data_IF_255049035161
#
_entry.id   IF_255049035161
#
_cell.length_a   1.000
_cell.length_b   1.000
_cell.length_c   1.000
_cell.angle_alpha   90.00
_cell.angle_beta   90.00
_cell.angle_gamma   90.00
#
_symmetry.space_group_name_H-M   'P 1'
#
loop_
_entity.id
_entity.type
_entity.pdbx_description
1 polymer ?
#
# COMPACT_ATOMS: atom_id res chain seq x y z
N UNK A 1 -41.33 4.65 -29.05
CA UNK A 1 -41.11 4.49 -27.64
C UNK A 1 -41.11 5.66 -26.67
N UNK A 2 -41.96 5.91 -25.73
CA UNK A 2 -41.67 6.56 -24.57
C UNK A 2 -40.41 6.36 -24.12
N UNK A 3 -39.42 6.96 -24.01
CA UNK A 3 -38.25 6.82 -23.62
C UNK A 3 -38.35 7.19 -22.05
N UNK A 4 -38.28 5.77 -21.29
CA UNK A 4 -38.68 5.54 -19.76
C UNK A 4 -37.48 6.80 -19.05
N UNK A 5 -37.15 7.89 -18.58
CA UNK A 5 -35.96 8.28 -17.81
C UNK A 5 -35.75 7.57 -17.03
N UNK A 6 -36.27 7.04 -15.77
CA UNK A 6 -35.83 6.03 -14.81
C UNK A 6 -34.94 4.53 -15.55
N UNK A 7 -35.33 4.22 -17.23
CA UNK A 7 -34.35 2.91 -17.45
C UNK A 7 -33.14 3.46 -18.60
N UNK A 8 -33.11 4.95 -18.55
CA UNK A 8 -32.00 5.50 -19.70
C UNK A 8 -30.86 4.62 -19.45
N UNK A 9 -30.17 4.96 -18.31
CA UNK A 9 -28.98 4.78 -18.12
C UNK A 9 -28.32 3.07 -18.08
N UNK A 10 -29.26 2.13 -18.35
CA UNK A 10 -29.16 0.95 -18.19
C UNK A 10 -29.62 0.02 -19.02
N UNK A 11 -29.79 0.91 -20.32
CA UNK A 11 -30.54 -0.10 -21.38
C UNK A 11 -29.24 0.57 -22.62
N UNK A 12 -29.39 -0.61 -23.27
CA UNK A 12 -28.57 -0.64 -24.34
C UNK A 12 -28.74 -0.01 -25.76
N UNK A 13 -28.35 1.09 -26.00
CA UNK A 13 -28.79 2.29 -26.62
C UNK A 13 -27.36 2.32 -27.69
N UNK A 14 -27.98 3.05 -28.75
CA UNK A 14 -26.81 3.86 -30.03
C UNK A 14 -25.81 4.81 -28.91
N UNK A 15 -26.25 5.73 -27.90
CA UNK A 15 -25.73 6.77 -27.06
C UNK A 15 -25.08 5.59 -25.75
N UNK A 16 -25.58 4.55 -25.41
CA UNK A 16 -24.57 3.49 -24.73
C UNK A 16 -23.63 3.18 -25.04
N UNK A 17 -23.67 2.66 -26.51
CA UNK A 17 -22.49 1.77 -27.54
C UNK A 17 -21.44 3.37 -27.90
N UNK A 18 -22.10 4.22 -28.11
CA UNK A 18 -20.82 5.66 -28.07
C UNK A 18 -20.04 5.87 -27.45
N UNK A 19 -21.27 6.01 -25.71
CA UNK A 19 -19.92 6.16 -24.27
C UNK A 19 -19.32 4.84 -24.09
N UNK A 20 -19.50 3.88 -24.19
CA UNK A 20 -18.68 3.06 -24.00
C UNK A 20 -16.98 2.91 -24.41
N UNK A 21 -17.51 2.94 -26.40
CA UNK A 21 -16.61 3.15 -27.30
C UNK A 21 -15.38 4.37 -26.81
N UNK A 22 -16.16 5.43 -26.72
CA UNK A 22 -15.26 6.78 -26.22
C UNK A 22 -14.48 6.27 -24.91
N UNK A 23 -15.22 5.50 -23.79
CA UNK A 23 -14.19 5.21 -22.57
C UNK A 23 -13.03 4.39 -22.91
N UNK A 24 -13.19 3.52 -23.80
CA UNK A 24 -12.25 1.96 -23.69
C UNK A 24 -11.47 3.08 -24.33
N UNK A 25 -11.25 3.46 -25.41
CA UNK A 25 -10.21 4.61 -26.28
C UNK A 25 -9.25 5.29 -25.73
N UNK A 26 -10.46 5.84 -24.55
CA UNK A 26 -9.47 6.90 -23.91
C UNK A 26 -8.61 5.72 -23.12
N UNK A 27 -9.12 4.70 -22.45
CA UNK A 27 -8.55 3.73 -21.66
C UNK A 27 -7.37 3.07 -22.56
N UNK A 28 -7.36 2.64 -23.79
CA UNK A 28 -6.72 2.39 -24.42
C UNK A 28 -5.26 2.90 -24.31
N UNK A 29 -5.60 4.20 -25.04
CA UNK A 29 -4.17 5.10 -25.18
C UNK A 29 -3.79 5.23 -24.12
N UNK A 30 -4.21 5.46 -22.59
CA UNK A 30 -3.91 6.17 -21.65
C UNK A 30 -2.99 4.80 -21.50
N UNK A 31 -3.18 3.87 -21.34
CA UNK A 31 -2.67 1.97 -20.77
C UNK A 31 -1.39 1.88 -21.79
N UNK A 32 -1.35 2.18 -22.82
CA UNK A 32 -0.68 2.21 -24.42
C UNK A 32 -0.07 2.93 -24.43
N UNK A 33 0.45 3.99 -23.92
CA UNK A 33 1.10 5.29 -23.39
C UNK A 33 2.61 4.93 -23.02
N UNK A 34 3.16 5.63 -24.11
CA UNK A 34 4.95 5.29 -23.68
C UNK A 34 5.51 6.42 -22.81
N UNK A 35 5.20 7.53 -23.61
CA UNK A 35 5.36 8.53 -22.92
C UNK A 35 3.85 9.95 -22.98
N UNK A 36 4.08 9.30 -20.98
CA UNK A 36 3.27 10.67 -20.45
C UNK A 36 3.51 11.50 -19.26
N UNK A 37 2.90 12.83 -19.53
CA UNK A 37 3.38 14.11 -18.84
C UNK A 37 3.17 13.38 -17.40
N UNK A 38 4.50 14.49 -16.48
CA UNK A 38 4.31 14.10 -14.58
C UNK A 38 3.30 15.10 -14.35
N UNK A 39 2.45 15.61 -15.05
CA UNK A 39 1.60 16.73 -14.66
C UNK A 39 1.51 17.02 -13.37
N UNK A 40 0.83 18.83 -12.51
CA UNK A 40 0.81 18.59 -11.87
C UNK A 40 -0.43 19.42 -11.18
N UNK A 41 -0.77 19.54 -9.70
CA UNK A 41 -1.77 20.06 -9.01
C UNK A 41 -2.20 21.85 -9.37
N UNK A 42 -2.94 22.07 -9.86
CA UNK A 42 -4.02 23.00 -9.52
C UNK A 42 -4.65 23.56 -8.79
N UNK A 43 -5.02 24.66 -8.59
CA UNK A 43 -6.13 25.28 -7.85
C UNK A 43 -7.36 25.00 -7.89
N UNK A 44 -8.63 24.53 -6.76
CA UNK A 44 -9.55 25.01 -6.93
C UNK A 44 -10.44 25.70 -7.50
N UNK A 45 -9.75 27.18 -7.52
CA UNK A 45 -10.53 28.04 -8.58
C UNK A 45 -10.15 28.09 -10.16
N UNK A 46 -9.25 27.39 -10.34
CA UNK A 46 -9.05 27.63 -11.69
C UNK A 46 -9.99 26.20 -12.35
N UNK A 47 -9.83 25.31 -11.26
CA UNK A 47 -10.29 24.11 -12.08
C UNK A 47 -11.93 24.49 -12.06
N UNK A 48 -12.54 25.01 -11.32
CA UNK A 48 -13.83 25.70 -11.31
C UNK A 48 -13.93 26.55 -12.49
N UNK A 49 -13.12 27.38 -12.95
CA UNK A 49 -13.30 28.49 -13.87
C UNK A 49 -13.23 27.49 -15.34
N UNK A 50 -12.12 26.66 -15.39
CA UNK A 50 -11.52 25.53 -16.50
C UNK A 50 -12.68 24.61 -16.81
N UNK A 51 -13.43 24.25 -15.89
CA UNK A 51 -14.30 22.85 -16.30
C UNK A 51 -15.84 23.33 -16.29
N UNK A 52 -15.99 24.06 -15.36
CA UNK A 52 -16.96 24.87 -14.92
C UNK A 52 -18.32 24.13 -14.11
N UNK A 53 -19.67 24.13 -13.73
CA UNK A 53 -20.95 22.99 -13.18
C UNK A 53 -21.01 21.80 -14.34
N UNK A 54 -20.41 20.91 -13.77
CA UNK A 54 -20.35 19.35 -14.61
C UNK A 54 -21.89 18.32 -14.15
N UNK A 55 -22.10 19.10 -13.05
CA UNK A 55 -23.26 18.10 -12.56
C UNK A 55 -24.33 19.16 -12.37
N UNK A 56 -25.18 19.06 -13.48
CA UNK A 56 -26.57 19.68 -13.75
C UNK A 56 -27.83 19.15 -13.98
N UNK A 57 -28.70 19.44 -13.91
CA UNK A 57 -30.26 18.74 -13.95
C UNK A 57 -30.26 17.86 -15.23
N UNK A 58 -29.68 18.17 -16.70
CA UNK A 58 -29.56 17.65 -17.84
C UNK A 58 -28.45 16.95 -18.69
N UNK A 59 -27.39 17.29 -17.37
CA UNK A 59 -25.75 16.17 -17.26
C UNK A 59 -24.94 17.31 -18.86
N UNK A 60 -24.00 17.19 -19.02
CA UNK A 60 -22.95 17.51 -20.03
C UNK A 60 -22.82 16.80 -21.10
N UNK A 61 -23.27 15.47 -20.94
CA UNK A 61 -23.28 14.11 -22.15
C UNK A 61 -21.62 14.01 -21.59
N UNK A 62 -21.48 12.52 -22.28
CA UNK A 62 -20.74 11.60 -22.08
C UNK A 62 -19.16 12.10 -22.63
N UNK A 63 -19.24 12.81 -24.01
CA UNK A 63 -18.00 13.46 -24.90
C UNK A 63 -18.01 14.59 -24.16
N UNK A 64 -18.29 15.28 -23.80
CA UNK A 64 -17.85 16.36 -22.53
C UNK A 64 -17.30 15.82 -21.96
N UNK A 65 -17.74 15.77 -20.42
CA UNK A 65 -17.97 14.70 -19.75
C UNK A 65 -16.23 14.06 -19.48
N UNK A 66 -15.73 13.35 -20.24
CA UNK A 66 -14.43 13.02 -20.84
C UNK A 66 -13.73 13.85 -20.91
N UNK A 67 -13.89 14.76 -22.15
CA UNK A 67 -12.82 15.78 -22.34
C UNK A 67 -12.64 16.59 -21.37
N UNK A 68 -13.68 17.25 -20.26
CA UNK A 68 -13.23 17.57 -18.98
C UNK A 68 -12.43 17.10 -18.31
N UNK A 69 -12.29 15.83 -18.05
CA UNK A 69 -11.70 14.58 -17.53
C UNK A 69 -10.42 14.45 -18.09
N UNK A 70 -10.23 14.34 -19.79
CA UNK A 70 -8.83 14.08 -20.14
C UNK A 70 -8.21 15.05 -20.40
N UNK A 71 -8.92 16.96 -20.51
CA UNK A 71 -7.95 17.76 -20.83
C UNK A 71 -7.66 18.78 -19.27
N UNK A 72 -8.64 18.94 -18.04
CA UNK A 72 -8.70 19.32 -17.63
C UNK A 72 -8.28 18.80 -15.77
N UNK A 73 -9.19 17.74 -15.35
CA UNK A 73 -8.94 16.73 -14.29
C UNK A 73 -7.86 15.95 -14.47
N UNK A 74 -7.19 14.74 -15.51
CA UNK A 74 -6.04 14.39 -15.59
C UNK A 74 -5.04 15.20 -15.33
N UNK A 75 -4.37 16.15 -16.46
CA UNK A 75 -3.71 16.80 -15.87
C UNK A 75 -3.30 17.40 -14.86
N UNK A 76 -4.75 17.77 -14.03
CA UNK A 76 -4.31 18.47 -12.54
C UNK A 76 -4.12 17.63 -11.54
N UNK A 77 -3.71 16.50 -12.13
CA UNK A 77 -3.35 15.21 -11.36
C UNK A 77 -1.79 14.88 -11.50
N UNK A 78 -0.47 14.58 -10.24
CA UNK A 78 0.69 14.04 -10.49
C UNK A 78 0.38 12.82 -11.30
N UNK A 79 0.69 12.35 -11.93
CA UNK A 79 0.93 10.79 -12.57
C UNK A 79 1.67 9.83 -12.04
N UNK A 80 1.28 9.27 -11.23
CA UNK A 80 1.80 8.53 -9.81
C UNK A 80 2.72 7.09 -10.58
N UNK A 81 2.21 6.69 -12.00
CA UNK A 81 2.81 5.45 -12.78
C UNK A 81 3.93 6.39 -13.66
N UNK A 82 4.70 7.58 -13.39
CA UNK A 82 5.44 7.98 -14.39
C UNK A 82 6.37 7.54 -13.71
N UNK A 83 7.35 7.56 -14.33
CA UNK A 83 8.83 6.43 -14.07
C UNK A 83 9.82 7.42 -12.84
N UNK A 84 9.12 8.86 -13.12
CA UNK A 84 10.07 9.85 -12.75
C UNK A 84 9.48 10.75 -10.61
N UNK A 85 8.15 9.88 -10.39
CA UNK A 85 7.34 9.76 -9.60
C UNK A 85 8.35 9.52 -8.10
N UNK A 86 9.03 9.79 -7.64
CA UNK A 86 10.05 9.05 -6.77
C UNK A 86 9.98 9.76 -5.43
N UNK A 87 8.32 9.86 -5.12
CA UNK A 87 8.21 10.46 -3.70
C UNK A 87 6.76 9.82 -3.08
N UNK A 88 6.70 9.46 -1.59
CA UNK A 88 6.10 8.68 -0.93
C UNK A 88 6.10 6.82 -1.25
N UNK A 89 5.68 6.70 -1.32
CA UNK A 89 5.87 4.78 -2.21
C UNK A 89 4.81 4.78 -3.36
N UNK A 90 4.87 5.30 -4.42
CA UNK A 90 4.07 5.42 -6.00
C UNK A 90 3.94 3.42 -5.99
N UNK A 91 2.99 3.85 -6.76
CA UNK A 91 2.00 2.90 -7.44
C UNK A 91 2.43 2.78 -8.85
N UNK A 92 3.18 1.77 -9.59
CA UNK A 92 3.54 1.36 -10.96
C UNK A 92 2.98 -0.07 -11.47
N UNK A 93 1.62 0.52 -11.77
CA UNK A 93 0.91 -0.86 -11.94
C UNK A 93 1.21 -1.61 -13.42
N UNK A 94 1.55 -2.78 -13.11
CA UNK A 94 1.40 -3.62 -14.69
C UNK A 94 0.23 -3.46 -15.56
N UNK A 95 0.67 -3.12 -17.16
CA UNK A 95 -1.11 -3.07 -18.03
C UNK A 95 -1.44 -4.16 -18.04
N UNK A 96 -1.00 -5.13 -17.49
CA UNK A 96 -2.13 -6.16 -17.61
C UNK A 96 -2.97 -6.29 -16.06
N UNK A 97 -2.59 -5.85 -15.53
CA UNK A 97 -3.60 -5.36 -13.53
C UNK A 97 -4.14 -4.27 -14.07
N UNK A 98 -3.83 -3.33 -14.25
CA UNK A 98 -4.66 -2.01 -15.50
C UNK A 98 -5.81 -2.72 -16.25
N UNK A 99 -5.67 -3.10 -16.86
CA UNK A 99 -6.53 -3.59 -18.18
C UNK A 99 -7.45 -4.61 -17.48
N UNK A 100 -7.06 -5.59 -16.35
CA UNK A 100 -8.41 -6.24 -15.86
C UNK A 100 -8.77 -6.13 -14.42
N UNK A 101 -8.83 -4.70 -14.24
CA UNK A 101 -9.56 -3.84 -13.29
C UNK A 101 -10.57 -3.38 -13.96
N UNK A 102 -10.59 -2.89 -15.13
CA UNK A 102 -11.51 -2.73 -16.03
C UNK A 102 -12.27 -3.83 -16.12
N UNK A 103 -11.77 -5.23 -16.04
CA UNK A 103 -12.44 -6.24 -15.95
C UNK A 103 -13.89 -6.83 -14.91
N UNK A 104 -12.99 -6.42 -13.85
CA UNK A 104 -13.68 -6.39 -12.31
C UNK A 104 -14.67 -5.67 -12.58
N UNK A 105 -14.57 -4.68 -12.96
CA UNK A 105 -15.29 -3.32 -12.57
C UNK A 105 -16.62 -3.23 -13.86
N UNK A 106 -16.13 -3.97 -15.02
CA UNK A 106 -17.34 -4.25 -16.08
C UNK A 106 -18.38 -5.43 -15.59
N UNK A 107 -17.40 -6.78 -14.64
CA UNK A 107 -18.49 -7.69 -14.30
C UNK A 107 -19.05 -7.74 -13.07
N UNK A 108 -19.18 -6.50 -12.72
CA UNK A 108 -19.96 -5.79 -11.08
C UNK A 108 -19.99 -7.24 -10.02
N UNK A 109 -18.72 -7.66 -10.15
CA UNK A 109 -18.35 -8.56 -8.99
C UNK A 109 -18.73 -8.19 -7.17
N UNK A 110 -19.03 -9.02 -6.51
CA UNK A 110 -18.93 -9.24 -5.28
C UNK A 110 -18.17 -9.88 -4.76
N UNK A 111 -17.21 -9.02 -3.70
CA UNK A 111 -16.07 -10.06 -3.40
C UNK A 111 -16.01 -10.32 -1.76
N UNK A 112 -17.14 -10.19 -1.26
CA UNK A 112 -17.69 -10.06 0.32
C UNK A 112 -17.99 -11.34 0.72
N UNK A 113 -18.65 -12.20 0.38
CA UNK A 113 -18.95 -13.65 0.51
C UNK A 113 -18.58 -14.87 -0.52
N UNK A 114 -18.49 -16.28 -0.10
CA UNK A 114 -18.26 -17.31 -1.05
C UNK A 114 -19.71 -17.65 -1.89
N UNK A 115 -20.53 -17.15 -1.20
CA UNK A 115 -22.05 -17.96 -1.95
C UNK A 115 -22.58 -16.60 -2.83
N UNK A 116 -21.85 -15.37 -3.15
CA UNK A 116 -22.05 -14.34 -4.27
C UNK A 116 -20.83 -14.33 -5.13
N UNK A 117 -19.71 -14.52 -4.52
CA UNK A 117 -18.14 -14.52 -5.67
C UNK A 117 -17.48 -15.51 -5.28
N UNK A 118 -17.80 -16.67 -5.35
CA UNK A 118 -16.95 -17.86 -5.10
C UNK A 118 -15.65 -17.71 -6.02
N UNK A 119 -16.13 -17.72 -7.29
CA UNK A 119 -14.85 -17.65 -8.12
C UNK A 119 -13.85 -16.48 -8.05
N UNK A 120 -14.19 -15.37 -7.34
CA UNK A 120 -13.23 -14.18 -7.11
C UNK A 120 -12.95 -14.26 -6.07
N UNK A 121 -13.71 -14.82 -4.75
CA UNK A 121 -12.70 -15.37 -3.49
C UNK A 121 -11.68 -16.23 -3.81
N UNK A 122 -12.28 -17.50 -4.63
CA UNK A 122 -10.73 -18.48 -4.75
C UNK A 122 -9.32 -17.73 -5.30
N UNK A 123 -9.90 -16.72 -6.68
CA UNK A 123 -8.40 -15.88 -7.38
C UNK A 123 -7.86 -15.59 -6.13
N UNK A 124 -8.52 -14.29 -5.09
CA UNK A 124 -8.11 -13.91 -4.35
C UNK A 124 -7.25 -14.48 -3.44
N UNK A 125 -8.16 -16.11 -2.96
CA UNK A 125 -7.11 -16.72 -2.05
C UNK A 125 -5.68 -17.66 -2.39
N UNK A 126 -5.91 -17.42 -3.95
CA UNK A 126 -4.96 -18.17 -4.47
C UNK A 126 -3.85 -17.01 -4.09
N UNK A 127 -3.97 -15.55 -4.59
CA UNK A 127 -2.82 -14.71 -4.17
C UNK A 127 -2.30 -14.54 -2.71
N UNK A 128 -3.15 -14.81 -1.44
CA UNK A 128 -3.08 -15.24 -0.07
C UNK A 128 -1.87 -15.83 0.08
N UNK A 129 -2.33 -17.02 -0.30
CA UNK A 129 -1.40 -18.42 -0.61
C UNK A 129 0.06 -18.30 -0.69
N UNK A 130 -0.04 -17.75 -2.10
CA UNK A 130 1.21 -17.83 -2.71
C UNK A 130 2.01 -16.43 -1.88
N UNK A 131 1.61 -15.61 -1.39
CA UNK A 131 2.14 -14.56 -0.71
C UNK A 131 2.66 -15.10 0.55
N UNK A 132 1.25 -15.98 1.07
CA UNK A 132 2.04 -16.78 2.67
C UNK A 132 2.84 -17.55 2.60
N UNK A 133 3.26 -18.02 1.48
CA UNK A 133 4.44 -19.20 1.36
C UNK A 133 5.43 -18.30 1.07
N UNK A 134 5.50 -17.22 0.14
CA UNK A 134 6.79 -16.86 -0.41
C UNK A 134 7.33 -15.61 1.65
N UNK A 135 6.21 -15.59 2.47
CA UNK A 135 6.61 -14.92 3.71
C UNK A 135 6.97 -15.99 4.51
N UNK A 136 6.90 -17.40 4.21
CA UNK A 136 7.13 -18.43 5.02
C UNK A 136 6.32 -18.84 6.02
N UNK A 137 4.90 -18.36 6.26
CA UNK A 137 3.85 -18.39 6.72
C UNK A 137 3.69 -20.15 6.63
N UNK A 138 2.56 -20.40 7.56
CA UNK A 138 2.22 -21.60 7.55
C UNK A 138 1.32 -21.92 6.30
N UNK A 139 1.43 -23.67 5.94
CA UNK A 139 0.04 -23.43 4.24
C UNK A 139 -1.20 -23.31 4.99
N UNK A 140 -1.27 -23.46 6.23
CA UNK A 140 -2.94 -22.76 6.89
C UNK A 140 -3.30 -21.49 6.74
N UNK A 141 -2.19 -20.66 7.05
CA UNK A 141 -2.23 -18.93 6.61
C UNK A 141 -3.31 -18.44 5.71
N UNK A 142 -4.04 -17.73 5.76
CA UNK A 142 -4.46 -17.06 4.95
C UNK A 142 -5.32 -15.74 5.77
N UNK A 143 -6.33 -14.94 4.22
CA UNK A 143 -6.46 -13.50 5.12
C UNK A 143 -7.54 -12.97 3.79
N UNK A 144 -7.32 -11.80 3.31
CA UNK A 144 -8.26 -10.63 2.96
C UNK A 144 -7.57 -9.73 2.01
N UNK A 145 -8.16 -8.97 0.80
CA UNK A 145 -7.58 -8.29 0.61
C UNK A 145 -8.55 -6.83 1.19
N UNK A 146 -7.78 -5.74 1.47
CA UNK A 146 -8.76 -4.69 2.03
C UNK A 146 -8.12 -3.41 0.92
N UNK A 147 -8.60 -1.99 1.34
CA UNK A 147 -7.91 -1.04 0.89
C UNK A 147 -6.84 -0.35 0.73
N UNK A 148 -6.00 -1.04 1.62
CA UNK A 148 -4.59 0.03 1.81
C UNK A 148 -4.31 -0.34 3.54
N UNK A 149 -3.07 -0.39 3.42
CA UNK A 149 -2.26 -0.88 5.01
C UNK A 149 -2.66 -0.13 6.15
N UNK A 150 -3.68 0.64 6.08
CA UNK A 150 -4.08 1.75 7.74
C UNK A 150 -5.64 0.76 7.95
N UNK A 151 -6.12 0.08 6.68
CA UNK A 151 -7.26 -0.80 7.19
C UNK A 151 -6.60 -2.29 6.97
N UNK A 152 -5.67 -2.75 6.60
CA UNK A 152 -4.95 -4.34 7.20
C UNK A 152 -4.44 -3.70 8.51
N UNK A 153 -3.62 -2.86 8.70
CA UNK A 153 -3.20 -2.54 10.36
C UNK A 153 -4.54 -2.49 11.49
N UNK A 154 -5.41 -1.64 10.90
CA UNK A 154 -6.37 -1.85 12.24
C UNK A 154 -7.25 -3.03 12.05
N UNK A 155 -7.45 -3.88 10.68
CA UNK A 155 -8.26 -5.44 11.09
C UNK A 155 -7.13 -6.10 12.00
N UNK A 156 -5.93 -6.15 11.74
CA UNK A 156 -5.12 -6.83 12.23
C UNK A 156 -4.90 -6.95 13.89
N UNK A 157 -4.95 -5.86 14.28
CA UNK A 157 -4.83 -5.12 15.29
C UNK A 157 -6.20 -5.04 16.38
N UNK A 158 -7.88 -5.20 15.97
CA UNK A 158 -8.67 -5.57 15.93
C UNK A 158 -8.39 -7.43 16.55
N UNK A 159 -8.07 -7.83 15.32
CA UNK A 159 -8.02 -9.74 16.17
C UNK A 159 -6.80 -9.28 16.89
N UNK A 160 -5.98 -8.81 16.87
CA UNK A 160 -5.02 -9.03 18.22
C UNK A 160 -5.51 -8.65 19.73
N UNK A 161 -6.01 -7.71 19.56
CA UNK A 161 -7.13 -7.13 21.14
C UNK A 161 -7.99 -8.44 21.19
N UNK A 162 -9.26 -8.59 20.13
CA UNK A 162 -9.90 -9.97 20.57
C UNK A 162 -9.24 -11.16 21.03
N UNK A 163 -7.88 -11.91 20.20
CA UNK A 163 -7.39 -12.89 20.87
C UNK A 163 -7.07 -12.64 22.23
N UNK A 164 -6.16 -11.51 22.67
CA UNK A 164 -5.86 -11.43 24.38
C UNK A 164 -7.07 -10.81 24.55
N UNK A 165 -8.24 -10.64 24.79
CA UNK A 165 -9.21 -10.69 25.24
C UNK A 165 -9.93 -11.87 25.91
N UNK A 166 -9.88 -12.73 24.65
CA UNK A 166 -10.14 -14.25 24.85
C UNK A 166 -9.56 -14.94 25.49
N UNK A 167 -8.25 -14.49 25.56
CA UNK A 167 -7.13 -15.40 26.77
C UNK A 167 -6.95 -15.22 27.77
N UNK A 168 -7.23 -13.77 28.13
CA UNK A 168 -7.14 -12.96 29.54
C UNK A 168 -8.97 -13.55 30.19
N UNK A 169 -9.62 -13.57 29.48
CA UNK A 169 -10.86 -13.83 30.34
C UNK A 169 -11.29 -12.43 30.98
N UNK A 170 -11.94 -12.60 32.26
CA UNK A 170 -12.19 -11.42 33.10
C UNK A 170 -10.50 -10.50 33.81
N UNK A 171 -9.43 -11.10 33.73
CA UNK A 171 -8.68 -10.37 33.82
C UNK A 171 -8.00 -9.33 33.13
N UNK A 172 -9.14 -8.62 32.31
CA UNK A 172 -8.60 -7.48 31.68
C UNK A 172 -8.03 -6.16 31.89
N UNK A 173 -7.08 -5.59 31.97
CA UNK A 173 -6.39 -4.13 31.88
C UNK A 173 -7.72 -3.45 31.80
N UNK A 174 -7.43 -2.21 32.90
CA UNK A 174 -8.05 -0.95 32.35
C UNK A 174 -8.18 0.03 31.13
N UNK A 175 -6.19 -0.82 30.44
CA UNK A 175 -6.50 0.01 29.42
C UNK A 175 -5.65 -1.05 28.32
N UNK A 176 -5.91 -1.02 26.83
CA UNK A 176 -4.90 -1.75 26.38
C UNK A 176 -3.54 -0.99 25.55
N UNK A 177 -2.42 -1.94 25.20
CA UNK A 177 -1.22 -1.09 24.55
C UNK A 177 -1.14 -1.92 23.54
N UNK A 178 -0.60 -0.68 22.12
CA UNK A 178 0.41 -1.45 21.25
C UNK A 178 1.39 -0.64 21.47
N UNK A 179 2.33 -2.01 21.17
CA UNK A 179 3.80 -1.73 21.06
C UNK A 179 4.63 -1.44 19.33
N UNK A 180 4.85 -0.26 19.54
CA UNK A 180 5.83 -0.22 18.21
C UNK A 180 7.25 0.87 17.77
N UNK A 181 7.68 0.86 16.94
CA UNK A 181 8.80 1.94 16.65
C UNK A 181 7.90 3.28 16.93
N UNK A 182 9.36 4.24 17.48
CA UNK A 182 8.55 5.26 17.42
C UNK A 182 8.51 5.92 15.90
N UNK A 183 9.36 5.05 14.97
CA UNK A 183 9.13 5.88 13.26
C UNK A 183 8.25 4.66 12.60
N UNK A 184 6.96 3.90 13.02
CA UNK A 184 6.40 3.57 12.83
C UNK A 184 5.20 4.27 11.77
N UNK A 185 4.82 3.75 10.95
CA UNK A 185 3.81 4.82 10.15
C UNK A 185 2.19 4.80 10.52
N UNK A 186 2.42 6.30 10.41
CA UNK A 186 1.01 6.87 11.20
C UNK A 186 -0.55 6.07 11.60
N UNK A 187 -0.51 5.16 10.41
CA UNK A 187 -1.56 4.28 10.75
C UNK A 187 -1.72 3.35 11.82
N UNK A 188 -0.65 3.46 12.39
CA UNK A 188 -0.94 2.86 13.83
C UNK A 188 -1.34 3.25 14.75
N UNK A 189 -0.86 4.19 15.07
CA UNK A 189 -1.71 5.62 15.98
C UNK A 189 -3.00 6.09 15.49
N UNK A 190 -3.02 5.52 14.32
CA UNK A 190 -4.95 6.49 14.28
C UNK A 190 -5.67 4.87 14.19
N UNK A 191 -5.15 3.38 14.09
CA UNK A 191 -6.02 2.31 14.16
C UNK A 191 -5.96 2.31 15.53
N UNK A 192 -4.69 3.07 16.65
CA UNK A 192 -5.17 2.74 18.24
C UNK A 192 -5.93 3.98 18.79
N UNK A 193 -6.34 5.00 18.18
CA UNK A 193 -7.07 6.13 18.37
C UNK A 193 -8.70 5.62 17.97
N UNK A 194 -8.70 4.99 16.56
CA UNK A 194 -10.40 4.38 16.60
C UNK A 194 -10.22 3.17 17.74
N UNK A 195 -9.83 2.53 17.77
CA UNK A 195 -9.55 1.46 18.53
C UNK A 195 -10.19 1.61 20.55
N UNK A 196 -9.49 3.27 20.58
CA UNK A 196 -9.74 3.51 22.00
C UNK A 196 -8.12 2.68 23.03
N UNK A 197 -7.50 2.89 21.96
CA UNK A 197 -6.02 2.15 23.26
C UNK A 197 -4.74 2.65 22.88
N UNK A 198 -4.39 2.34 23.94
CA UNK A 198 -2.79 3.65 23.92
C UNK A 198 -1.57 2.88 23.10
N UNK A 199 -0.90 3.75 22.49
CA UNK A 199 0.57 3.56 22.06
C UNK A 199 1.51 3.44 22.51
N UNK A 200 2.47 2.87 23.28
CA UNK A 200 3.61 2.87 23.46
C UNK A 200 4.73 2.46 22.42
N UNK A 201 5.39 3.87 21.89
CA UNK A 201 6.68 3.93 21.54
C UNK A 201 7.40 3.53 22.10
N UNK A 202 8.22 2.81 20.92
CA UNK A 202 10.19 2.46 21.40
C UNK A 202 10.85 3.76 20.59
N UNK A 203 11.88 4.18 21.65
CA UNK A 203 12.89 5.08 20.93
C UNK A 203 13.47 3.75 20.19
N UNK A 204 13.84 4.03 18.74
CA UNK A 204 15.04 3.44 18.00
C UNK A 204 16.31 4.53 18.01
N UNK A 205 17.47 3.49 17.70
CA UNK A 205 18.90 4.60 17.31
C UNK A 205 18.94 5.10 16.44
N UNK A 206 19.54 5.93 16.19
CA UNK A 206 20.37 6.41 14.96
C UNK A 206 19.91 5.86 13.07
N UNK A 207 19.80 4.56 13.49
CA UNK A 207 19.47 3.56 12.15
C UNK A 207 18.32 3.47 12.70
N UNK A 208 17.54 3.65 13.29
CA UNK A 208 15.98 3.75 13.00
C UNK A 208 15.11 2.41 13.14
N UNK A 209 15.86 1.28 13.90
CA UNK A 209 15.69 -0.32 13.89
C UNK A 209 14.82 0.09 15.18
N UNK A 210 13.48 -0.55 15.42
CA UNK A 210 13.11 -1.18 16.95
C UNK A 210 14.08 -2.35 17.00
N UNK A 211 14.19 -2.35 18.36
CA UNK A 211 14.91 -3.54 18.71
C UNK A 211 14.40 -4.59 19.94
N UNK A 212 14.77 -5.47 20.26
CA UNK A 212 14.16 -6.63 21.19
C UNK A 212 14.42 -6.05 22.25
N UNK A 213 15.42 -5.92 22.99
CA UNK A 213 15.63 -4.74 24.51
C UNK A 213 14.38 -3.88 24.32
N UNK A 214 14.33 -2.69 23.44
CA UNK A 214 13.19 -1.87 23.49
C UNK A 214 12.16 -2.51 23.72
N UNK A 215 11.70 -3.75 22.71
CA UNK A 215 10.22 -4.20 22.92
C UNK A 215 10.51 -5.15 24.21
N UNK A 216 10.94 -5.67 24.87
CA UNK A 216 11.05 -6.39 26.25
C UNK A 216 10.73 -5.27 27.20
N UNK A 217 11.47 -4.14 27.31
CA UNK A 217 11.13 -3.10 28.42
C UNK A 217 10.04 -2.22 28.09
N UNK A 218 9.30 -2.10 27.34
CA UNK A 218 7.92 -2.06 27.23
C UNK A 218 7.07 -3.13 27.32
N UNK A 219 6.94 -4.62 27.07
CA UNK A 219 6.68 -5.88 27.69
C UNK A 219 6.55 -5.84 29.31
N UNK A 220 7.95 -5.55 29.98
CA UNK A 220 7.85 -5.73 31.10
C UNK A 220 7.29 -4.47 31.77
N UNK A 221 6.78 -3.49 31.61
CA UNK A 221 6.07 -1.72 32.05
C UNK A 221 4.46 -2.59 31.60
N UNK A 222 4.18 -2.67 30.92
CA UNK A 222 2.50 -2.77 29.90
C UNK A 222 2.24 -4.10 30.54
N UNK A 223 2.74 -5.13 30.55
CA UNK A 223 2.58 -6.36 30.97
C UNK A 223 1.29 -7.14 30.18
N UNK A 224 0.23 -8.15 31.01
CA UNK A 224 -0.93 -8.57 30.15
C UNK A 224 -1.74 -7.28 29.01
N UNK A 225 -1.47 -5.42 29.46
CA UNK A 225 -2.02 -4.86 28.70
C UNK A 225 -1.48 -4.58 26.95
N UNK A 226 -0.50 -5.42 26.81
CA UNK A 226 -0.06 -5.14 25.71
C UNK A 226 -0.93 -6.63 24.54
N UNK A 227 -1.46 -5.75 23.64
CA UNK A 227 -2.32 -6.64 22.25
C UNK A 227 -1.15 -7.25 21.06
N UNK A 228 -0.51 -6.01 20.96
CA UNK A 228 -0.05 -6.22 20.01
C UNK A 228 1.77 -5.83 19.97
N UNK A 229 2.71 -6.44 19.28
CA UNK A 229 3.93 -5.46 18.78
C UNK A 229 3.87 -5.04 17.51
N UNK A 230 3.39 -3.99 17.54
CA UNK A 230 3.93 -3.96 15.41
C UNK A 230 5.59 -3.40 15.39
N UNK A 231 5.77 -4.69 14.54
CA UNK A 231 7.28 -4.37 13.91
C UNK A 231 7.37 -3.99 12.11
N UNK A 232 7.80 -2.96 11.84
CA UNK A 232 7.77 -2.24 10.69
C UNK A 232 9.32 -3.24 9.67
N UNK A 233 8.86 -3.51 8.13
CA UNK A 233 9.61 -4.55 7.40
C UNK A 233 9.54 -3.09 6.34
N UNK A 234 10.26 -2.56 6.38
CA UNK A 234 10.92 -1.28 5.47
C UNK A 234 10.00 0.01 5.81
N UNK A 235 10.61 0.80 6.36
CA UNK A 235 9.84 1.90 7.09
C UNK A 235 9.71 2.93 5.70
N UNK A 236 8.46 4.05 5.57
CA UNK A 236 8.36 4.79 4.40
C UNK A 236 9.70 5.85 3.93
N UNK A 237 10.30 6.24 5.13
CA UNK A 237 11.29 6.96 5.24
C UNK A 237 12.58 6.57 4.72
N UNK A 238 13.23 5.54 4.82
CA UNK A 238 14.35 4.77 4.73
C UNK A 238 14.68 3.68 4.51
N UNK A 239 13.38 2.70 4.37
CA UNK A 239 13.11 1.37 3.84
C UNK A 239 13.66 0.44 5.27
N UNK A 240 13.90 1.14 6.56
CA UNK A 240 14.58 0.46 7.27
C UNK A 240 13.74 -0.81 7.89
N UNK A 241 14.40 -1.92 8.07
CA UNK A 241 13.84 -3.33 8.39
C UNK A 241 13.88 -3.18 9.97
N UNK A 242 12.91 -3.54 10.78
CA UNK A 242 13.31 -3.94 12.01
C UNK A 242 14.08 -5.63 12.66
N UNK A 243 14.06 -5.47 13.74
CA UNK A 243 14.72 -6.42 14.56
C UNK A 243 13.81 -7.89 14.43
N UNK A 244 13.28 -8.26 13.24
CA UNK A 244 12.22 -9.15 13.78
C UNK A 244 12.59 -10.34 13.77
N UNK A 245 13.78 -10.85 13.54
CA UNK A 245 13.84 -11.98 14.22
C UNK A 245 14.15 -12.07 15.43
N UNK A 246 14.80 -11.39 16.21
CA UNK A 246 15.41 -10.94 18.07
C UNK A 246 13.56 -10.37 18.61
N UNK A 247 12.32 -9.83 18.15
CA UNK A 247 11.28 -9.58 18.30
C UNK A 247 10.42 -10.57 18.21
N UNK A 248 10.47 -11.51 17.70
CA UNK A 248 9.52 -12.83 17.46
C UNK A 248 9.98 -13.33 18.77
N UNK A 249 11.56 -13.99 18.74
CA UNK A 249 12.31 -14.37 20.07
C UNK A 249 11.68 -14.23 21.37
N UNK A 250 11.64 -13.13 21.74
CA UNK A 250 10.94 -12.59 23.18
C UNK A 250 9.29 -13.21 22.65
N UNK A 251 8.74 -14.21 22.18
CA UNK A 251 7.53 -14.50 22.42
C UNK A 251 7.66 -16.35 22.75
N UNK A 252 8.90 -16.29 22.86
CA UNK A 252 9.45 -17.29 24.29
C UNK A 252 8.96 -17.32 25.69
N UNK A 253 9.13 -16.05 26.15
CA UNK A 253 8.91 -15.35 27.62
C UNK A 253 8.17 -14.50 27.48
N UNK A 254 7.31 -13.96 26.40
CA UNK A 254 6.20 -13.10 26.47
C UNK A 254 4.95 -13.37 25.81
N UNK A 255 3.60 -12.93 26.00
CA UNK A 255 2.57 -13.23 24.96
C UNK A 255 2.18 -11.88 24.68
N UNK A 256 2.42 -12.17 23.48
CA UNK A 256 1.95 -10.53 22.38
C UNK A 256 1.47 -11.12 21.06
N UNK A 257 0.97 -10.60 20.29
CA UNK A 257 0.63 -10.57 19.08
C UNK A 257 1.65 -10.11 18.24
N UNK A 258 2.55 -10.42 17.25
CA UNK A 258 3.46 -10.02 16.71
C UNK A 258 2.94 -9.64 15.14
N UNK A 259 2.32 -8.78 14.90
CA UNK A 259 2.08 -7.63 13.72
C UNK A 259 3.22 -7.47 12.76
N UNK A 260 3.77 -7.70 11.65
CA UNK A 260 4.05 -6.90 10.50
C UNK A 260 3.88 -6.28 9.53
N UNK A 261 4.16 -5.06 9.95
CA UNK A 261 3.69 -3.69 8.91
C UNK A 261 4.80 -3.63 7.59
N UNK A 262 4.29 -4.64 6.53
CA UNK A 262 5.00 -4.75 5.55
C UNK A 262 4.59 -4.06 4.09
N UNK A 263 4.03 -2.88 4.41
CA UNK A 263 2.74 -2.52 3.23
C UNK A 263 3.85 -2.04 2.25
N UNK A 264 5.18 -1.52 1.97
CA UNK A 264 5.90 -1.47 1.56
C UNK A 264 7.20 -2.41 1.18
N UNK A 265 7.58 -2.59 2.20
CA UNK A 265 8.78 -3.53 1.81
C UNK A 265 8.91 -5.24 1.94
N UNK A 266 7.85 -5.17 2.77
CA UNK A 266 7.64 -7.25 2.55
C UNK A 266 7.49 -7.63 1.11
N UNK A 267 7.45 -7.02 0.06
CA UNK A 267 7.29 -7.36 -1.66
C UNK A 267 8.80 -7.91 -2.10
N UNK A 268 9.83 -6.78 -0.99
CA UNK A 268 11.34 -7.23 -0.94
C UNK A 268 11.60 -8.63 -0.89
N UNK A 269 10.96 -9.86 -0.20
CA UNK A 269 11.06 -11.10 0.17
C UNK A 269 10.87 -11.92 -1.76
N UNK A 270 10.52 -11.17 -2.00
CA UNK A 270 10.72 -12.04 -3.23
C UNK A 270 11.69 -11.95 -3.90
N UNK A 271 12.26 -10.89 -3.69
CA UNK A 271 14.00 -10.56 -3.97
C UNK A 271 15.27 -11.60 -3.41
N UNK A 272 15.92 -12.07 -4.09
CA UNK A 272 17.47 -12.99 -3.56
C UNK A 272 18.19 -11.92 -2.54
N UNK A 273 18.13 -10.73 -3.38
CA UNK A 273 19.20 -9.36 -2.73
C UNK A 273 18.52 -8.85 -1.52
N UNK A 274 17.45 -9.17 -0.82
CA UNK A 274 16.76 -8.50 -0.10
C UNK A 274 16.43 -9.47 1.26
N UNK A 275 16.21 -10.77 0.56
CA UNK A 275 15.32 -12.03 1.14
C UNK A 275 16.07 -12.31 2.69
N UNK A 276 16.80 -12.18 2.70
CA UNK A 276 17.83 -12.52 3.71
C UNK A 276 17.65 -11.34 5.35
N UNK A 277 17.30 -10.82 5.15
CA UNK A 277 16.95 -9.48 5.73
C UNK A 277 15.53 -9.35 6.46
N UNK A 278 14.12 -10.66 6.27
CA UNK A 278 13.33 -10.54 6.60
C UNK A 278 13.10 -11.85 7.72
N UNK A 279 14.34 -12.32 8.20
CA UNK A 279 14.11 -12.94 9.14
C UNK A 279 13.30 -12.62 10.34
N UNK A 280 12.25 -13.96 10.52
CA UNK A 280 11.33 -13.97 11.66
C UNK A 280 9.96 -13.69 11.38
N UNK A 281 9.76 -12.75 9.78
CA UNK A 281 8.90 -12.74 9.23
C UNK A 281 7.54 -13.99 9.38
N UNK A 282 8.13 -15.13 9.54
CA UNK A 282 7.70 -16.46 9.43
C UNK A 282 6.92 -16.90 10.70
N UNK A 283 7.38 -15.99 11.97
CA UNK A 283 7.03 -16.41 13.24
C UNK A 283 5.54 -15.07 13.51
N UNK A 284 5.38 -14.30 12.71
CA UNK A 284 4.07 -13.28 12.57
C UNK A 284 2.96 -13.98 12.72
N UNK A 285 2.14 -13.19 13.74
CA UNK A 285 0.21 -13.97 14.15
C UNK A 285 -0.16 -13.32 12.54
N UNK A 286 0.42 -11.64 12.11
CA UNK A 286 -0.85 -11.40 10.85
C UNK A 286 0.68 -10.62 10.16
N UNK A 287 0.56 -10.18 9.29
CA UNK A 287 1.08 -9.49 8.28
C UNK A 287 0.79 -8.55 7.18
N UNK A 288 0.81 -7.58 6.87
CA UNK A 288 0.42 -7.15 5.53
C UNK A 288 1.39 -6.34 4.98
N UNK A 289 0.61 -6.54 3.27
CA UNK A 289 1.52 -6.17 2.21
C UNK A 289 0.36 -5.11 1.13
N UNK A 290 0.93 -3.83 0.70
CA UNK A 290 0.37 -3.22 -0.34
C UNK A 290 0.83 -3.75 -1.55
N UNK A 291 -0.05 -4.60 -2.43
CA UNK A 291 -0.04 -4.70 -3.81
C UNK A 291 -0.33 -3.90 -4.77
N UNK A 292 -0.79 -2.68 -4.18
CA UNK A 292 -0.83 -1.19 -5.24
C UNK A 292 0.56 -0.23 -4.59
N UNK A 293 1.58 -0.65 -3.85
CA UNK A 293 2.69 -0.15 -3.91
C UNK A 293 3.68 -0.93 -4.98
N UNK A 294 4.49 -2.01 -4.22
CA UNK A 294 5.64 -2.36 -4.93
C UNK A 294 5.36 -3.96 -5.72
N UNK A 295 4.33 -4.50 -5.26
CA UNK A 295 3.88 -5.76 -6.18
C UNK A 295 3.01 -5.15 -7.38
N UNK A 296 3.15 -3.89 -7.75
CA UNK A 296 2.52 -3.35 -9.24
C UNK A 296 1.00 -3.73 -9.60
N UNK A 297 0.23 -3.36 -8.42
CA UNK A 297 -1.19 -3.49 -8.79
C UNK A 297 -1.98 -1.95 -8.37
N UNK A 298 -3.22 -1.97 -9.57
CA UNK A 298 -3.65 -0.46 -8.77
C UNK A 298 -4.15 -0.23 -7.68
N UNK A 299 -4.48 1.00 -7.54
CA UNK A 299 -5.01 1.25 -6.22
C UNK A 299 -6.33 1.00 -6.50
N UNK A 300 -6.90 0.26 -5.32
CA UNK A 300 -5.99 0.02 -3.92
C UNK A 300 -6.45 -1.14 -4.00
N UNK A 301 -5.27 -1.73 -3.24
CA UNK A 301 -4.93 -2.95 -2.58
C UNK A 301 -4.28 -3.30 -1.65
N UNK A 302 -4.77 -3.67 -0.41
CA UNK A 302 -3.54 -4.48 0.56
C UNK A 302 -4.00 -5.61 1.50
N UNK A 303 -3.03 -6.70 0.85
CA UNK A 303 -3.30 -8.42 1.28
C UNK A 303 -3.13 -7.95 2.75
N UNK A 304 -4.18 -8.23 3.71
CA UNK A 304 -3.53 -9.04 5.31
C UNK A 304 -3.72 -10.33 5.13
N UNK A 305 -2.36 -10.91 5.63
CA UNK A 305 -2.52 -12.30 5.59
C UNK A 305 -2.88 -12.47 7.47
N UNK A 306 -3.59 -13.51 7.72
CA UNK A 306 -3.46 -14.32 9.60
C UNK A 306 -2.65 -15.72 9.13
N UNK A 307 -1.63 -15.83 10.29
CA UNK A 307 -1.00 -16.95 10.76
C UNK A 307 -1.94 -18.07 10.75
N UNK A 308 -2.89 -17.69 11.87
CA UNK A 308 -4.44 -18.47 11.94
C UNK A 308 -5.24 -17.61 11.67
N UNK A 309 -5.91 -17.75 10.46
CA UNK A 309 -7.15 -16.95 10.05
C UNK A 309 -8.32 -17.22 10.85
N UNK A 310 -8.46 -18.20 11.75
CA UNK A 310 -9.72 -18.63 13.02
C UNK A 310 -9.64 -17.02 13.90
N UNK A 311 -8.46 -16.70 14.01
CA UNK A 311 -8.53 -15.59 15.47
C UNK A 311 -8.92 -14.36 14.53
N UNK A 312 -9.01 -13.81 13.34
CA UNK A 312 -9.41 -12.95 12.75
C UNK A 312 -10.76 -12.85 12.27
N UNK A 313 -11.26 -14.55 11.83
CA UNK A 313 -12.98 -14.68 11.73
C UNK A 313 -13.73 -14.32 12.53
N UNK A 314 -13.01 -14.71 13.97
CA UNK A 314 -13.69 -14.66 15.48
C UNK A 314 -13.65 -13.24 15.58
N UNK A 315 -12.75 -12.75 15.21
CA UNK A 315 -13.02 -10.74 15.41
C UNK A 315 -13.67 -10.16 15.09
N UNK A 316 -14.32 -10.60 13.38
CA UNK A 316 -14.76 -9.86 12.52
C UNK A 316 -15.98 -10.49 12.24
N UNK A 317 -15.99 -11.58 12.00
CA UNK A 317 -17.65 -12.18 11.48
C UNK A 317 -19.10 -11.16 12.25
N UNK A 318 -19.40 -10.22 11.07
CA UNK A 318 -20.81 -9.72 11.70
C UNK A 318 -22.31 -11.25 11.65
N UNK A 319 -22.72 -10.47 12.82
CA UNK A 319 -23.77 -11.41 13.07
C UNK A 319 -25.23 -10.50 13.12
N UNK A 320 -25.77 -10.65 11.74
CA UNK A 320 -27.71 -9.90 12.02
C UNK A 320 -28.18 -11.62 11.34
N UNK A 321 -29.24 -11.58 11.22
CA UNK A 321 -30.59 -12.56 10.82
C UNK A 321 -30.71 -12.34 9.00
N UNK A 322 -30.43 -11.47 8.54
CA UNK A 322 -30.28 -10.96 6.85
C UNK A 322 -28.73 -12.05 6.27
N UNK A 323 -27.51 -11.93 7.56
CA UNK A 323 -26.52 -12.89 7.50
C UNK A 323 -26.00 -14.21 7.92
N UNK A 324 -26.96 -14.47 8.48
CA UNK A 324 -27.70 -16.07 8.54
C UNK A 324 -26.95 -16.86 7.91
N UNK A 325 -27.50 -17.25 6.83
CA UNK A 325 -27.02 -18.18 5.45
C UNK A 325 -25.27 -17.56 5.51
N UNK A 326 -24.61 -16.90 5.27
CA UNK A 326 -23.11 -16.63 5.05
C UNK A 326 -22.11 -16.87 6.36
N UNK A 327 -22.79 -16.66 7.75
CA UNK A 327 -22.45 -17.07 8.91
C UNK A 327 -22.59 -18.66 9.06
N UNK A 328 -23.25 -19.21 9.06
CA UNK A 328 -23.43 -20.71 8.75
C UNK A 328 -22.51 -22.02 7.71
N UNK A 329 -22.19 -21.04 6.81
CA UNK A 329 -21.32 -21.23 5.82
C UNK A 329 -20.04 -21.57 6.07
N UNK A 330 -19.63 -22.95 6.09
CA UNK A 330 -18.22 -23.38 6.04
C UNK A 330 -17.11 -22.54 5.43
N UNK A 331 -17.57 -22.37 4.39
CA UNK A 331 -16.96 -21.62 3.27
C UNK A 331 -16.36 -20.07 3.52
N UNK A 332 -14.83 -20.07 2.63
CA UNK A 332 -14.13 -18.56 2.79
C UNK A 332 -14.97 -17.58 2.54
N UNK A 333 -15.43 -16.52 3.89
CA UNK A 333 -15.91 -15.38 3.47
C UNK A 333 -15.28 -14.25 3.76
N UNK A 334 -14.69 -13.34 3.03
CA UNK A 334 -13.66 -12.38 3.17
C UNK A 334 -14.31 -11.09 4.06
N UNK A 335 -15.50 -10.82 4.52
CA UNK A 335 -15.99 -9.97 5.17
C UNK A 335 -15.85 -10.81 6.53
N UNK A 336 -15.14 -11.88 6.95
CA UNK A 336 -15.08 -12.24 8.09
C UNK A 336 -13.83 -11.99 8.26
N UNK A 337 -12.80 -11.28 7.41
CA UNK A 337 -11.61 -11.46 7.99
C UNK A 337 -11.26 -9.73 7.63
N UNK A 338 -11.82 -9.02 7.77
CA UNK A 338 -11.58 -7.54 8.45
C UNK A 338 -12.63 -6.63 8.93
N UNK A 339 -12.77 -5.55 8.96
CA UNK A 339 -13.64 -4.26 9.02
C UNK A 339 -15.04 -4.17 8.41
N UNK A 340 -14.91 -4.56 6.91
CA UNK A 340 -15.65 -4.37 5.90
C UNK A 340 -16.59 -5.40 5.45
N UNK A 341 -17.53 -5.05 5.19
CA UNK A 341 -18.68 -6.32 4.48
C UNK A 341 -18.55 -6.12 3.03
N UNK A 342 -19.38 -4.85 2.27
CA UNK A 342 -19.53 -4.64 1.25
C UNK A 342 -18.29 -4.51 0.73
N UNK A 343 -17.86 -5.28 -0.08
CA UNK A 343 -15.90 -5.15 -0.82
C UNK A 343 -16.18 -5.39 -2.34
N UNK A 344 -14.89 -4.80 -3.22
CA UNK A 344 -14.46 -5.25 -4.55
C UNK A 344 -13.48 -5.86 -4.26
N UNK A 345 -13.63 -7.26 -4.95
CA UNK A 345 -12.45 -7.74 -5.15
C UNK A 345 -11.02 -7.28 -5.89
N UNK A 346 -10.20 -6.84 -4.80
CA UNK A 346 -9.20 -5.86 -4.92
C UNK A 346 -8.30 -6.60 -5.33
N UNK A 347 -8.11 -8.06 -4.65
CA UNK A 347 -6.75 -8.99 -5.03
C UNK A 347 -6.69 -9.35 -7.10
N UNK A 348 -7.96 -9.19 -7.96
CA UNK A 348 -8.00 -9.76 -9.15
C UNK A 348 -7.21 -9.01 -9.80
N UNK A 349 -6.78 -7.84 -10.15
CA UNK A 349 -5.56 -6.95 -11.04
C UNK A 349 -4.32 -7.87 -10.42
N UNK A 350 -4.19 -8.21 -9.70
CA UNK A 350 -2.72 -8.79 -9.22
C UNK A 350 -2.81 -9.97 -9.12
N UNK A 351 -3.91 -10.96 -8.97
CA UNK A 351 -3.78 -12.50 -9.63
C UNK A 351 -3.69 -12.58 -11.23
N UNK A 352 -4.41 -11.65 -12.02
CA UNK A 352 -4.37 -11.92 -13.24
C UNK A 352 -3.17 -11.57 -13.77
N UNK A 353 -2.49 -10.07 -13.04
CA UNK A 353 -1.17 -10.30 -13.66
C UNK A 353 0.24 -10.78 -13.36
N UNK A 354 -0.08 -11.64 -11.86
CA UNK A 354 0.60 -12.50 -12.11
C UNK A 354 0.37 -14.18 -12.76
N UNK A 355 -0.24 -13.98 -13.20
CA UNK A 355 -1.18 -15.51 -13.98
C UNK A 355 -0.90 -15.32 -15.48
N UNK A 356 -0.43 -13.90 -15.69
CA UNK A 356 -0.33 -13.83 -17.10
C UNK A 356 1.46 -13.23 -17.14
N UNK A 357 2.22 -13.11 -16.06
CA UNK A 357 3.57 -12.88 -16.48
C UNK A 357 4.36 -13.43 -15.87
N UNK A 358 3.92 -14.33 -14.69
CA UNK A 358 4.33 -15.27 -13.47
C UNK A 358 5.26 -14.23 -12.74
N UNK A 359 5.65 -15.36 -11.55
CA UNK A 359 5.95 -14.54 -10.06
C UNK A 359 7.32 -14.06 -10.13
N UNK A 360 8.47 -15.04 -11.53
CA UNK A 360 10.16 -14.35 -11.67
C UNK A 360 10.26 -13.26 -12.39
N UNK A 361 8.84 -12.77 -13.37
CA UNK A 361 8.85 -11.24 -13.60
C UNK A 361 8.54 -10.07 -12.49
N UNK A 362 8.26 -10.61 -11.10
CA UNK A 362 8.23 -10.02 -10.38
C UNK A 362 8.84 -9.56 -9.45
N UNK A 363 10.10 -11.25 -8.89
CA UNK A 363 11.65 -11.04 -8.89
C UNK A 363 12.49 -9.97 -9.16
N UNK A 364 12.31 -10.69 -10.38
CA UNK A 364 13.08 -9.59 -11.23
C UNK A 364 12.83 -7.67 -11.24
N UNK A 365 11.47 -7.62 -11.32
CA UNK A 365 11.52 -6.15 -11.09
C UNK A 365 11.47 -5.32 -10.15
N UNK A 366 11.19 -6.47 -8.81
CA UNK A 366 11.68 -5.82 -7.47
C UNK A 366 13.12 -5.95 -7.02
N UNK A 367 13.99 -6.97 -7.61
CA UNK A 367 15.60 -6.88 -8.02
C UNK A 367 16.15 -5.53 -8.55
N UNK A 368 15.55 -5.27 -9.66
CA UNK A 368 15.93 -4.36 -10.13
C UNK A 368 16.19 -2.96 -9.56
N UNK A 369 15.17 -2.71 -9.09
CA UNK A 369 15.20 -1.65 -8.11
C UNK A 369 15.86 -1.83 -6.83
N UNK A 370 15.94 -2.87 -6.12
CA UNK A 370 17.36 -2.84 -5.28
C UNK A 370 18.32 -2.33 -5.41
N UNK A 371 18.97 -2.89 -6.85
CA UNK A 371 20.11 -2.74 -7.69
C UNK A 371 20.52 -1.40 -7.90
N UNK A 372 19.26 -0.59 -8.41
CA UNK A 372 19.23 0.52 -8.66
C UNK A 372 19.67 1.45 -7.56
N UNK A 373 18.96 1.20 -6.61
CA UNK A 373 18.72 1.94 -5.25
C UNK A 373 20.31 1.53 -5.13
N UNK A 374 20.89 0.63 -5.19
CA UNK A 374 22.57 0.66 -4.61
C UNK A 374 23.43 1.34 -5.61
N UNK A 375 23.17 1.03 -6.95
CA UNK A 375 23.84 2.13 -7.91
C UNK A 375 23.41 3.72 -7.75
N UNK A 376 22.32 4.21 -7.74
CA UNK A 376 22.39 5.43 -7.53
C UNK A 376 23.24 6.36 -6.08
N UNK A 377 23.12 5.60 -4.85
CA UNK A 377 23.75 5.54 -3.74
C UNK A 377 24.98 5.40 -3.44
N UNK A 378 25.98 4.68 -4.67
CA UNK A 378 27.36 5.04 -4.88
C UNK A 378 27.47 6.37 -6.06
N UNK A 379 26.64 6.14 -6.60
CA UNK A 379 26.85 7.59 -7.26
C UNK A 379 26.80 8.84 -6.65
N UNK A 380 25.33 9.36 -5.31
CA UNK A 380 25.52 10.54 -4.94
C UNK A 380 27.25 10.78 -4.35
N UNK A 381 27.53 9.69 -3.47
CA UNK A 381 29.15 9.44 -2.73
C UNK A 381 30.33 9.99 -3.83
N UNK A 382 30.04 9.98 -4.75
CA UNK A 382 31.09 10.31 -5.77
C UNK A 382 31.29 11.84 -5.98
N UNK A 383 29.82 12.71 -5.62
CA UNK A 383 29.35 13.96 -5.70
C UNK A 383 29.83 14.43 -4.26
N UNK A 384 30.67 15.95 -4.93
CA UNK A 384 31.42 16.55 -3.38
C UNK A 384 30.58 17.42 -2.76
N UNK A 385 29.16 17.70 -3.17
CA UNK A 385 28.19 18.66 -2.86
C UNK A 385 26.58 17.78 -1.81
N UNK A 386 27.04 16.32 -2.37
CA UNK A 386 25.92 15.36 -1.57
C UNK A 386 26.24 14.23 -0.72
N UNK A 387 25.01 14.02 0.44
CA UNK A 387 26.01 13.03 0.95
C UNK A 387 24.62 12.13 1.77
N UNK A 388 24.83 11.19 1.05
CA UNK A 388 24.44 9.43 1.54
C UNK A 388 24.26 9.66 3.23
N UNK A 389 22.67 9.39 3.41
CA UNK A 389 22.43 9.81 4.50
C UNK A 389 22.48 8.01 5.30
N UNK A 390 22.22 7.20 4.95
CA UNK A 390 22.66 5.79 4.82
C UNK A 390 22.89 5.00 3.70
N UNK A 391 23.12 3.67 3.65
CA UNK A 391 23.26 2.91 2.55
C UNK A 391 21.69 2.24 2.37
N UNK A 392 21.21 2.31 1.32
CA UNK A 392 19.79 1.52 0.83
C UNK A 392 19.72 0.01 1.05
N UNK A 393 18.98 -0.06 2.11
CA UNK A 393 18.43 -1.60 2.28
C UNK A 393 17.24 -2.56 1.46
N UNK A 394 16.47 -1.43 0.73
CA UNK A 394 15.64 -1.89 -0.04
C UNK A 394 15.70 -0.33 -1.30
N UNK A 395 14.56 0.29 -1.39
CA UNK A 395 14.51 0.48 -2.83
C UNK A 395 14.47 2.04 -2.56
N UNK A 396 14.44 2.54 -1.47
CA UNK A 396 14.35 4.14 -0.98
C UNK A 396 15.89 4.37 -0.67
N UNK A 397 16.47 5.76 -1.21
CA UNK A 397 17.51 6.42 -1.03
C UNK A 397 17.54 7.84 -0.46
N UNK A 398 18.13 7.98 0.73
CA UNK A 398 18.11 9.25 1.48
C UNK A 398 19.37 9.98 1.31
N UNK A 399 18.74 11.03 0.93
CA UNK A 399 20.58 11.90 0.77
C UNK A 399 20.48 13.37 1.20
N UNK A 400 21.31 14.36 1.22
CA UNK A 400 21.56 15.31 1.99
C UNK A 400 22.13 16.10 0.43
N UNK A 401 22.18 17.72 0.47
CA UNK A 401 23.01 18.64 -0.24
C UNK A 401 23.39 19.51 0.79
N UNK A 402 24.75 19.49 0.90
CA UNK A 402 25.36 20.78 1.83
C UNK A 402 25.04 21.90 1.59
N UNK A 403 24.87 22.87 3.06
CA UNK A 403 24.40 24.23 2.68
C UNK A 403 23.08 24.47 2.17
N UNK A 404 22.11 23.24 1.79
CA UNK A 404 20.91 23.61 1.74
C UNK A 404 19.71 23.64 2.79
N UNK A 405 18.41 24.85 2.77
CA UNK A 405 18.10 24.65 3.66
C UNK A 405 16.92 24.20 3.21
N UNK A 406 15.72 23.81 4.14
CA UNK A 406 14.74 23.24 3.95
C UNK A 406 13.53 24.24 2.18
N UNK A 407 13.91 25.50 2.42
CA UNK A 407 13.38 26.28 1.22
C UNK A 407 14.16 26.03 -0.10
N UNK A 408 15.30 25.72 -0.14
CA UNK A 408 15.92 25.40 -1.11
C UNK A 408 15.81 23.75 -1.36
N UNK A 409 15.66 22.87 -0.90
CA UNK A 409 14.52 21.95 -0.95
C UNK A 409 13.49 21.57 -2.00
N UNK A 410 12.97 23.05 -1.35
CA UNK A 410 11.25 23.38 -1.68
C UNK A 410 11.52 23.76 -2.76
N UNK A 411 12.16 24.78 -2.82
CA UNK A 411 12.01 25.62 -4.20
C UNK A 411 12.89 24.53 -5.64
N UNK A 412 13.16 23.51 -4.99
CA UNK A 412 14.19 22.59 -6.15
C UNK A 412 12.98 21.83 -6.25
N UNK A 413 12.69 21.19 -5.95
CA UNK A 413 11.40 20.24 -5.71
C UNK A 413 10.17 20.83 -6.60
N UNK A 414 9.58 22.01 -6.44
CA UNK A 414 8.75 22.58 -7.34
C UNK A 414 9.25 22.97 -8.90
N UNK A 415 10.37 23.34 -8.73
CA UNK A 415 10.86 23.76 -10.19
C UNK A 415 11.38 22.22 -11.30
N UNK A 416 11.69 21.30 -10.16
CA UNK A 416 11.74 19.55 -11.14
C UNK A 416 9.78 19.22 -11.13
N UNK A 417 9.26 19.26 -10.77
CA UNK A 417 8.04 19.15 -10.89
C UNK A 417 7.08 20.14 -11.88
N UNK A 418 7.16 21.56 -12.09
CA UNK A 418 6.98 22.50 -13.25
C UNK A 418 7.65 22.54 -14.22
N UNK A 419 9.04 21.90 -14.64
CA UNK A 419 10.04 21.75 -15.43
C UNK A 419 9.38 20.32 -15.94
N UNK A 420 8.49 19.53 -15.83
CA UNK A 420 7.86 18.20 -15.77
C UNK A 420 9.00 17.35 -15.76
N UNK A 421 10.09 17.05 -14.93
CA UNK A 421 11.27 16.28 -15.09
C UNK A 421 11.37 15.51 -13.92
N UNK A 422 11.25 15.74 -12.72
CA UNK A 422 10.35 14.55 -11.73
C UNK A 422 9.37 15.46 -10.29
N UNK A 423 9.34 14.09 -9.81
CA UNK A 423 8.48 14.71 -8.38
C UNK A 423 9.06 14.27 -7.76
N UNK A 424 9.97 15.03 -6.15
CA UNK A 424 11.02 14.44 -5.35
C UNK A 424 10.32 15.58 -3.92
N UNK A 425 9.46 15.08 -3.45
CA UNK A 425 9.40 15.68 -1.99
C UNK A 425 10.07 16.05 -0.90
N UNK A 426 10.55 16.70 -0.41
CA UNK A 426 11.45 17.37 0.63
C UNK A 426 10.93 16.59 1.51
N UNK A 427 12.04 16.21 2.83
CA UNK A 427 11.47 15.70 3.61
C UNK A 427 12.79 16.04 4.72
N UNK A 428 12.77 15.55 6.14
CA UNK A 428 13.93 15.77 7.19
C UNK A 428 13.65 14.56 7.97
N UNK A 429 15.26 14.95 8.29
CA UNK A 429 15.63 13.24 9.16
C UNK A 429 16.18 14.27 11.04
N UNK A 430 15.85 13.61 11.79
CA UNK A 430 16.94 14.32 13.05
C UNK A 430 16.78 15.88 13.12
N UNK A 431 15.95 16.58 11.98
CA UNK A 431 15.94 18.14 12.32
C UNK A 431 16.75 18.83 10.89
N UNK A 432 17.54 17.93 10.08
CA UNK A 432 17.81 17.96 9.44
C UNK A 432 17.32 17.80 7.76
N UNK A 433 17.09 18.86 6.75
CA UNK A 433 16.56 18.53 5.28
C UNK A 433 16.90 17.53 4.28
N UNK A 434 16.41 16.78 3.86
CA UNK A 434 16.78 15.94 3.12
C UNK A 434 16.25 15.85 1.71
N UNK A 435 16.30 15.47 0.93
CA UNK A 435 15.75 14.62 -0.56
C UNK A 435 15.55 13.50 0.12
N UNK A 436 14.80 12.43 -1.29
CA UNK A 436 14.58 10.51 -0.95
C UNK A 436 14.33 10.17 -2.64
N UNK A 437 14.47 9.44 -2.89
CA UNK A 437 14.07 8.44 -3.97
C UNK A 437 13.13 7.10 -3.38
N UNK A 438 12.16 7.23 -3.32
CA UNK A 438 11.52 6.08 -3.47
C UNK A 438 11.44 5.24 -5.05
N UNK A 439 12.52 4.33 -5.08
CA UNK A 439 12.56 3.57 -6.73
C UNK A 439 11.43 2.32 -6.70
N UNK A 440 9.93 2.36 -7.48
CA UNK A 440 9.39 1.02 -7.06
C UNK A 440 8.93 1.02 -8.79
N UNK A 441 9.27 2.02 -9.55
CA UNK A 441 8.73 1.86 -10.63
C UNK A 441 9.56 0.87 -11.65
N UNK A 442 9.68 -0.08 -12.44
CA UNK A 442 10.49 -0.79 -12.90
C UNK A 442 10.83 -0.18 -14.04
N UNK A 443 10.33 1.23 -14.52
CA UNK A 443 10.64 2.04 -15.78
C UNK A 443 11.53 2.69 -15.16
N UNK A 444 12.05 3.63 -14.46
CA UNK A 444 13.28 4.30 -13.91
C UNK A 444 14.04 3.94 -14.29
N UNK A 445 15.10 4.47 -14.54
CA UNK A 445 16.58 4.69 -15.00
C UNK A 445 17.58 4.92 -14.05
N UNK A 446 18.70 4.07 -14.20
CA UNK A 446 20.27 5.07 -13.77
C UNK A 446 20.00 6.58 -14.09
N UNK A 447 19.89 6.97 -15.55
CA UNK A 447 20.53 7.86 -16.22
C UNK A 447 19.10 9.23 -15.66
N UNK A 448 17.96 8.77 -15.25
CA UNK A 448 16.77 9.67 -14.74
C UNK A 448 17.13 9.96 -13.62
N UNK A 449 17.74 9.49 -12.40
CA UNK A 449 18.33 9.75 -11.11
C UNK A 449 19.64 10.61 -11.13
N UNK A 450 20.25 9.96 -11.91
CA UNK A 450 21.54 11.26 -12.32
C UNK A 450 21.28 12.58 -13.00
N UNK A 451 20.36 12.55 -14.17
CA UNK A 451 19.61 14.02 -14.53
C UNK A 451 19.13 14.31 -13.00
N UNK A 452 18.27 13.95 -11.91
CA UNK A 452 17.71 14.97 -11.19
C UNK A 452 18.80 15.51 -10.56
N UNK A 453 19.96 14.12 -9.71
CA UNK A 453 21.04 14.82 -9.16
C UNK A 453 21.78 16.25 -9.83
N UNK A 454 21.95 16.14 -11.04
CA UNK A 454 23.02 16.82 -11.54
C UNK A 454 21.82 18.68 -11.43
N UNK A 455 20.62 18.46 -11.51
CA UNK A 455 19.84 19.96 -10.73
C UNK A 455 20.25 20.47 -9.77
N UNK A 456 21.30 19.53 -8.55
CA UNK A 456 21.04 20.40 -7.53
C UNK A 456 23.05 20.52 -6.79
N UNK A 457 23.43 20.60 -8.40
CA UNK A 457 24.90 21.59 -8.43
C UNK A 457 24.70 22.51 -8.14
#
# INVERSE_FOLDING_TARGET
MTDNLHSRMHVVSDETRNLVNLVLDYSRRRTLAVDTPLDHPTTETELKRLAGPTITEDGVGSSRALAIFEHIFAPACITTDHPKYLSFIPSAPTKAAVAFDLVVSASALYGGSWLEGAGVVHAENEVLSWLAGEFGLPESAGGVFVQGGTSGNLSALVAARDARKAQLGDEKPGRWVIVCSAEAHSSVASAAAVMDVDVAPVATGDDGILRPEGVRAALEEHGNAVIAVVATSGTTNFGTIDDIAGIAALKDDYDFWLHIDGAYGLAAMLSPLARHKFAGVESADSVIVDPHKWLFAPFDACALIYRDPDLGRRAHTQRAEYLDTLTESQEWSPSDYAIQLTRRPRGLPLWYSLASYGAETYREAISHSIELAMQIGTEIKKRPNLRLVREPELSVVVFERDDWTREDYQRWSDRLLEDQRAFVVPSSHQGRPNARFAIVNPLTTFEDLVDILDTME
#
